data_IF_605327825868
#
_entry.id   IF_605327825868
#
_cell.length_a   1.000
_cell.length_b   1.000
_cell.length_c   1.000
_cell.angle_alpha   90.00
_cell.angle_beta   90.00
_cell.angle_gamma   90.00
#
_symmetry.space_group_name_H-M   'P 1'
#
loop_
_entity.id
_entity.type
_entity.pdbx_description
1 polymer ?
#
# COMPACT_ATOMS: atom_id res chain seq x y z
N UNK A 1 -0.26 59.77 56.08
CA UNK A 1 -1.65 59.86 55.65
C UNK A 1 -1.34 59.52 53.90
N UNK A 2 -2.53 58.87 53.15
CA UNK A 2 -1.94 58.45 52.30
C UNK A 2 -3.11 59.27 51.15
N UNK A 3 -1.98 60.35 50.49
CA UNK A 3 -2.80 61.78 50.09
C UNK A 3 -3.71 61.58 48.39
N UNK A 4 -5.27 61.59 48.40
CA UNK A 4 -5.95 61.39 47.12
C UNK A 4 -5.34 61.61 45.48
N UNK A 5 -4.14 61.38 45.72
CA UNK A 5 -3.57 61.70 44.28
C UNK A 5 -3.48 60.83 43.56
N UNK A 6 -2.48 59.51 44.32
CA UNK A 6 -2.77 58.10 43.61
C UNK A 6 -3.89 57.46 43.00
N UNK A 7 -4.69 57.61 43.53
CA UNK A 7 -6.14 56.38 43.12
C UNK A 7 -6.66 57.62 41.59
N UNK A 8 -6.15 58.73 41.43
CA UNK A 8 -6.68 59.30 39.93
C UNK A 8 -5.54 59.03 38.76
N UNK A 9 -4.20 58.48 38.97
CA UNK A 9 -3.63 58.16 37.85
C UNK A 9 -3.68 56.60 37.53
N UNK A 10 -4.21 55.87 38.13
CA UNK A 10 -4.48 54.31 38.10
C UNK A 10 -5.81 54.06 37.69
N UNK A 11 -6.97 55.30 37.54
CA UNK A 11 -7.70 55.24 36.69
C UNK A 11 -8.15 55.51 35.11
N UNK A 12 -7.17 56.11 34.96
CA UNK A 12 -6.85 56.74 33.44
C UNK A 12 -6.28 55.81 32.30
N UNK A 13 -5.25 54.65 33.00
CA UNK A 13 -5.01 54.32 32.52
C UNK A 13 -5.81 52.81 31.89
N UNK A 14 -6.88 52.63 32.23
CA UNK A 14 -7.90 51.34 32.04
C UNK A 14 -8.58 52.03 30.72
N UNK A 15 -8.78 53.03 30.11
CA UNK A 15 -9.58 53.25 28.86
C UNK A 15 -8.76 53.88 27.35
N UNK A 16 -7.02 53.10 26.95
CA UNK A 16 -6.71 53.34 26.30
C UNK A 16 -5.80 52.10 25.70
N UNK A 17 -6.44 50.69 25.65
CA UNK A 17 -6.01 49.65 24.94
C UNK A 17 -7.03 49.00 23.79
N UNK A 18 -7.87 50.03 22.90
CA UNK A 18 -8.29 49.59 21.93
C UNK A 18 -7.61 49.67 20.84
N UNK A 19 -8.09 48.99 20.04
CA UNK A 19 -7.57 48.09 18.54
C UNK A 19 -5.96 47.68 18.43
N UNK A 20 -5.82 46.54 19.04
CA UNK A 20 -4.56 45.67 18.69
C UNK A 20 -4.94 45.06 17.52
N UNK A 21 -4.78 45.64 15.97
CA UNK A 21 -4.94 44.31 14.89
C UNK A 21 -3.93 43.27 15.25
N UNK A 22 -4.83 42.28 15.23
CA UNK A 22 -4.25 40.86 14.60
C UNK A 22 -4.14 40.85 13.56
N UNK A 23 -2.48 40.75 13.03
CA UNK A 23 -2.26 40.62 11.58
C UNK A 23 -2.04 39.13 12.15
N UNK A 24 -3.10 38.20 11.03
CA UNK A 24 -2.77 36.80 11.03
C UNK A 24 -1.70 36.77 10.58
N UNK A 25 -0.88 36.45 10.93
CA UNK A 25 0.38 35.62 10.43
C UNK A 25 -0.18 34.04 9.86
N UNK A 26 -0.93 33.64 8.85
CA UNK A 26 -1.22 32.46 8.41
C UNK A 26 0.38 31.54 9.07
N UNK A 27 0.59 30.84 9.90
CA UNK A 27 0.95 29.89 10.00
C UNK A 27 0.38 28.93 9.03
N UNK A 28 1.28 28.34 8.29
CA UNK A 28 1.01 27.59 6.80
C UNK A 28 1.05 26.01 7.90
N UNK A 29 -0.53 25.47 7.96
CA UNK A 29 -0.84 24.34 8.20
C UNK A 29 0.30 23.20 7.18
N UNK A 30 0.91 22.45 7.65
CA UNK A 30 1.39 20.99 6.85
C UNK A 30 0.39 20.70 6.96
N UNK A 31 -0.66 20.35 5.96
CA UNK A 31 -1.81 19.38 4.68
C UNK A 31 -2.40 19.80 3.92
N UNK A 32 -2.16 20.98 3.20
CA UNK A 32 -2.68 21.57 2.11
C UNK A 32 -1.46 21.67 0.78
N UNK A 33 -1.35 20.08 0.66
CA UNK A 33 -0.50 19.94 -0.64
C UNK A 33 -1.87 19.51 -1.58
N UNK A 34 -2.83 20.24 -2.39
CA UNK A 34 -3.85 19.91 -3.24
C UNK A 34 -3.35 18.83 -4.10
N UNK A 35 -4.11 17.70 -3.65
CA UNK A 35 -3.77 16.71 -5.06
C UNK A 35 -3.52 16.93 -6.85
N UNK A 36 -2.30 16.87 -7.29
CA UNK A 36 -2.33 17.63 -8.49
C UNK A 36 -3.42 16.88 -9.76
N UNK A 37 -3.46 18.04 -10.10
CA UNK A 37 -4.56 17.92 -11.46
C UNK A 37 -3.85 17.29 -12.19
N UNK A 38 -4.75 16.18 -13.15
CA UNK A 38 -4.38 15.10 -13.86
C UNK A 38 -3.58 15.48 -15.37
N UNK A 39 -3.77 16.91 -15.48
CA UNK A 39 -3.23 17.05 -17.10
C UNK A 39 -1.94 17.68 -17.02
N UNK A 40 -0.75 17.10 -15.90
CA UNK A 40 0.61 17.67 -16.21
C UNK A 40 1.83 16.64 -16.39
N UNK A 41 1.18 15.86 -16.61
CA UNK A 41 2.32 14.32 -16.60
C UNK A 41 2.37 13.50 -17.31
N UNK A 42 1.98 13.86 -18.55
CA UNK A 42 1.82 13.47 -19.93
C UNK A 42 3.46 14.30 -20.60
N UNK A 43 4.54 13.35 -20.47
CA UNK A 43 5.59 13.53 -20.94
C UNK A 43 7.01 13.00 -20.28
N UNK A 44 7.70 12.30 -21.65
CA UNK A 44 8.94 11.48 -21.46
C UNK A 44 8.96 10.54 -20.63
N UNK A 45 7.95 9.45 -21.37
CA UNK A 45 8.36 7.55 -21.16
C UNK A 45 9.41 7.56 -22.54
N UNK A 46 10.63 7.85 -22.75
CA UNK A 46 11.53 7.74 -24.02
C UNK A 46 11.05 6.50 -23.98
N UNK A 47 10.71 5.58 -25.30
CA UNK A 47 10.95 4.50 -25.80
C UNK A 47 12.68 3.68 -26.32
N UNK A 48 13.07 3.33 -25.19
CA UNK A 48 14.35 2.67 -26.36
C UNK A 48 14.06 0.90 -25.95
N UNK A 49 13.75 0.37 -26.68
CA UNK A 49 13.80 -0.89 -27.93
C UNK A 49 15.31 -1.18 -27.97
N UNK A 50 15.24 -2.61 -27.97
CA UNK A 50 14.93 -4.15 -27.93
C UNK A 50 16.15 -4.32 -27.97
N UNK A 51 16.33 -6.11 -27.07
CA UNK A 51 17.16 -7.02 -27.76
C UNK A 51 16.90 -8.09 -26.98
N UNK A 52 16.00 -8.90 -27.53
CA UNK A 52 16.24 -10.53 -26.63
C UNK A 52 16.25 -11.02 -28.23
N UNK A 53 17.03 -12.37 -27.84
CA UNK A 53 17.24 -13.15 -29.15
C UNK A 53 16.49 -14.35 -28.06
N UNK A 54 15.98 -14.81 -29.22
CA UNK A 54 15.22 -16.18 -28.89
C UNK A 54 16.02 -17.40 -28.76
N UNK A 55 15.79 -18.58 -27.89
CA UNK A 55 16.54 -19.74 -28.24
C UNK A 55 15.62 -20.79 -27.90
N UNK A 56 15.42 -21.66 -28.81
CA UNK A 56 14.56 -22.49 -29.10
C UNK A 56 14.40 -23.52 -28.59
N UNK A 57 12.85 -24.45 -28.84
CA UNK A 57 12.17 -25.93 -28.11
C UNK A 57 12.67 -25.98 -29.54
N UNK A 58 13.18 -27.65 -29.18
CA UNK A 58 13.06 -28.86 -29.66
C UNK A 58 14.12 -29.82 -29.50
N UNK A 59 13.57 -31.01 -28.64
CA UNK A 59 14.26 -32.46 -29.03
C UNK A 59 13.84 -33.09 -28.32
N UNK A 60 13.08 -34.01 -28.86
CA UNK A 60 12.49 -35.70 -28.37
C UNK A 60 13.60 -36.13 -28.30
N UNK A 61 13.32 -37.77 -27.77
CA UNK A 61 13.53 -39.39 -27.68
C UNK A 61 14.04 -39.99 -26.91
N UNK A 62 13.49 -40.93 -27.19
CA UNK A 62 13.23 -42.28 -26.82
C UNK A 62 14.20 -43.48 -25.62
N UNK A 63 13.61 -44.42 -25.41
CA UNK A 63 14.04 -45.81 -24.95
C UNK A 63 15.19 -45.96 -23.82
N UNK A 64 15.11 -47.30 -23.06
CA UNK A 64 14.05 -48.64 -22.62
C UNK A 64 15.40 -49.14 -21.82
N UNK A 65 14.36 -50.65 -21.05
CA UNK A 65 15.01 -51.84 -20.86
C UNK A 65 15.56 -51.86 -19.69
N UNK A 66 15.70 -52.02 -18.19
CA UNK A 66 15.66 -54.13 -18.38
C UNK A 66 15.37 -54.50 -17.08
N UNK A 67 14.60 -55.39 -16.77
CA UNK A 67 14.58 -56.38 -15.54
C UNK A 67 14.09 -56.68 -14.17
N UNK A 68 13.26 -57.24 -14.00
CA UNK A 68 13.33 -57.93 -12.84
C UNK A 68 14.21 -59.56 -12.70
N UNK A 69 14.20 -60.37 -11.67
CA UNK A 69 13.40 -60.76 -10.43
C UNK A 69 13.63 -61.13 -9.20
N UNK A 70 12.81 -61.25 -8.26
CA UNK A 70 12.54 -62.09 -6.71
C UNK A 70 13.38 -62.35 -5.73
N UNK A 71 12.73 -62.24 -4.74
CA UNK A 71 12.09 -63.31 -4.20
C UNK A 71 11.81 -63.03 -1.92
N UNK A 72 10.64 -63.02 -1.50
CA UNK A 72 10.62 -63.62 -0.76
C UNK A 72 11.20 -63.37 0.34
N UNK A 73 10.59 -62.36 1.79
CA UNK A 73 10.07 -63.37 3.14
C UNK A 73 9.18 -62.03 3.87
N UNK A 74 8.36 -62.86 4.51
CA UNK A 74 7.38 -62.83 6.06
C UNK A 74 7.44 -61.34 6.33
N UNK A 75 6.48 -60.97 7.03
CA UNK A 75 6.01 -60.38 8.10
C UNK A 75 6.38 -59.91 9.73
N UNK A 76 6.06 -59.10 9.94
CA UNK A 76 5.47 -58.48 11.41
C UNK A 76 4.82 -57.51 11.51
N UNK A 77 3.77 -57.01 12.14
CA UNK A 77 2.82 -55.52 12.51
C UNK A 77 3.86 -54.59 13.47
N UNK A 78 3.87 -53.96 13.28
CA UNK A 78 4.09 -53.24 14.24
C UNK A 78 3.75 -51.18 13.84
N UNK A 79 2.76 -50.98 13.98
CA UNK A 79 3.05 -49.76 14.70
C UNK A 79 2.78 -48.33 13.63
N UNK A 80 2.26 -47.49 13.56
CA UNK A 80 2.04 -46.35 12.89
C UNK A 80 3.23 -44.93 12.68
N UNK A 81 4.30 -44.87 12.59
CA UNK A 81 5.64 -44.10 12.31
C UNK A 81 4.67 -42.52 12.22
N UNK A 82 4.54 -41.82 13.60
CA UNK A 82 3.61 -40.29 13.27
C UNK A 82 4.71 -39.58 12.18
N UNK A 83 4.29 -39.16 11.00
CA UNK A 83 4.67 -38.00 10.21
C UNK A 83 4.91 -37.38 10.59
N UNK A 84 6.27 -36.78 11.08
CA UNK A 84 6.75 -35.41 11.49
C UNK A 84 5.89 -34.54 11.04
N UNK A 85 5.70 -33.29 11.93
CA UNK A 85 5.05 -31.95 10.80
C UNK A 85 5.70 -31.83 10.33
N UNK A 86 5.17 -31.19 8.74
CA UNK A 86 6.46 -30.56 7.67
C UNK A 86 6.56 -29.37 8.48
N UNK A 87 7.83 -29.39 8.26
CA UNK A 87 8.77 -28.39 8.55
C UNK A 87 8.12 -27.26 8.81
N UNK A 88 8.26 -26.63 9.61
CA UNK A 88 7.99 -25.27 10.17
C UNK A 88 8.77 -24.02 9.59
N UNK A 89 7.88 -23.48 8.30
CA UNK A 89 8.29 -22.67 7.38
C UNK A 89 8.63 -21.43 8.43
N UNK A 90 9.96 -21.18 9.00
CA UNK A 90 10.37 -19.93 9.90
C UNK A 90 9.46 -18.91 9.55
N UNK A 91 8.45 -18.52 10.12
CA UNK A 91 8.34 -17.17 9.48
C UNK A 91 8.94 -15.85 9.85
N UNK A 92 9.78 -15.63 8.73
CA UNK A 92 10.61 -14.50 8.94
C UNK A 92 9.94 -13.18 8.77
N UNK A 93 9.34 -12.91 9.97
CA UNK A 93 8.69 -11.99 10.15
C UNK A 93 9.32 -11.01 10.89
N UNK A 94 9.72 -8.98 10.54
CA UNK A 94 10.44 -8.70 10.95
C UNK A 94 12.13 -8.18 10.68
N UNK A 95 11.75 -9.03 9.05
CA UNK A 95 13.03 -8.89 8.14
C UNK A 95 13.01 -6.64 7.85
N UNK A 96 14.06 -6.26 7.65
CA UNK A 96 14.52 -5.17 6.37
C UNK A 96 14.62 -5.40 5.31
N UNK A 97 14.15 -5.53 4.23
CA UNK A 97 14.36 -5.38 3.37
C UNK A 97 14.76 -3.80 2.49
N UNK A 98 15.62 -3.31 1.70
CA UNK A 98 15.86 -1.70 1.05
C UNK A 98 15.71 -2.41 -0.36
N UNK A 99 15.56 -1.62 -1.08
CA UNK A 99 15.31 -1.86 -2.30
C UNK A 99 14.88 -0.66 -3.55
N UNK A 100 14.88 -0.50 -4.87
CA UNK A 100 14.62 0.29 -5.69
C UNK A 100 12.99 -0.63 -6.28
N UNK A 101 12.35 0.35 -6.21
CA UNK A 101 11.17 0.26 -6.43
C UNK A 101 11.38 0.39 -7.80
N UNK A 102 10.89 -0.68 -8.77
CA UNK A 102 10.87 -0.96 -10.50
C UNK A 102 9.60 -1.15 -10.75
N UNK A 103 8.63 -1.44 -10.05
CA UNK A 103 6.72 -1.38 -11.02
C UNK A 103 6.17 -1.61 -10.19
N UNK A 104 4.74 -1.12 -10.65
CA UNK A 104 3.70 -0.70 -9.87
C UNK A 104 2.47 -1.51 -10.29
N UNK A 105 2.03 -2.48 -9.51
CA UNK A 105 0.91 -3.70 -9.65
C UNK A 105 -0.18 -3.04 -9.70
N UNK A 106 -0.90 -2.28 -8.55
CA UNK A 106 -2.09 -1.45 -8.31
C UNK A 106 -2.03 -0.70 -7.18
N UNK A 107 -2.53 -0.34 -6.27
CA UNK A 107 -2.34 0.91 -5.27
C UNK A 107 -1.99 0.69 -4.14
N UNK A 108 -1.73 -0.64 -3.70
CA UNK A 108 -1.29 -1.19 -2.72
C UNK A 108 -0.25 -2.32 -2.91
N UNK A 109 0.55 -2.99 -3.82
CA UNK A 109 0.93 -3.69 -4.26
C UNK A 109 2.13 -3.02 -5.30
N UNK A 110 3.81 -3.41 -5.05
CA UNK A 110 4.60 -3.07 -5.93
C UNK A 110 5.51 -4.15 -5.99
N UNK A 111 6.69 -3.89 -7.17
CA UNK A 111 7.81 -4.97 -6.88
C UNK A 111 8.95 -4.41 -6.81
N UNK A 112 9.90 -4.69 -5.82
CA UNK A 112 11.29 -4.12 -5.72
C UNK A 112 12.61 -4.97 -5.49
N UNK A 113 13.54 -4.37 -6.27
CA UNK A 113 15.10 -4.78 -6.52
C UNK A 113 15.28 -4.06 -5.37
N UNK A 114 16.20 -5.28 -5.07
CA UNK A 114 17.30 -5.00 -3.73
C UNK A 114 18.37 -4.90 -4.28
N UNK A 115 19.79 -5.21 -3.78
CA UNK A 115 20.98 -4.83 -4.29
C UNK A 115 21.77 -6.22 -4.16
N UNK A 116 21.05 -7.36 -3.95
CA UNK A 116 21.60 -8.67 -4.61
C UNK A 116 20.65 -9.27 -5.63
N UNK A 117 20.04 -7.99 -6.41
CA UNK A 117 19.42 -8.21 -7.63
C UNK A 117 17.92 -9.13 -7.51
N UNK A 118 17.50 -9.36 -5.77
CA UNK A 118 16.23 -10.49 -6.13
C UNK A 118 15.10 -9.39 -6.14
N UNK A 119 14.57 -9.76 -7.00
CA UNK A 119 12.94 -8.83 -6.68
C UNK A 119 11.82 -9.39 -5.93
N UNK A 120 11.51 -8.90 -5.11
CA UNK A 120 10.11 -8.80 -4.35
C UNK A 120 9.11 -8.50 -4.49
N UNK A 121 7.78 -9.35 -4.59
CA UNK A 121 6.73 -8.47 -4.14
C UNK A 121 6.15 -7.68 -3.25
N UNK A 122 6.02 -6.39 -3.06
CA UNK A 122 5.55 -6.51 -1.96
C UNK A 122 4.03 -5.96 -1.93
N UNK A 123 3.26 -6.12 -0.90
CA UNK A 123 2.16 -5.56 -0.77
C UNK A 123 2.28 -5.04 0.83
N UNK A 124 1.45 -3.43 0.90
CA UNK A 124 1.74 -2.45 1.40
C UNK A 124 0.81 -3.08 2.95
N UNK A 125 1.45 -2.88 4.16
CA UNK A 125 0.74 -3.31 5.24
C UNK A 125 -0.58 -2.29 5.82
N UNK A 126 -1.47 -3.37 6.34
CA UNK A 126 -2.90 -2.11 6.75
C UNK A 126 -3.74 -1.74 5.70
N UNK A 127 -3.52 -1.89 4.51
CA UNK A 127 -4.52 -1.38 3.29
C UNK A 127 -4.81 -2.20 2.06
N UNK A 128 -6.23 -1.68 1.93
CA UNK A 128 -6.31 -2.71 0.18
C UNK A 128 -6.87 -1.47 -0.47
N UNK A 129 -6.47 -1.66 -1.77
CA UNK A 129 -6.56 -0.59 -2.85
C UNK A 129 -7.73 -0.92 -3.45
N UNK A 130 -7.94 -0.29 -4.76
CA UNK A 130 -9.38 -0.49 -5.86
C UNK A 130 -8.40 -1.94 -6.80
N UNK A 131 -8.88 -2.98 -6.79
CA UNK A 131 -8.62 -3.90 -8.12
C UNK A 131 -8.85 -3.46 -9.68
N UNK A 132 -8.20 -3.93 -10.58
CA UNK A 132 -8.48 -3.82 -11.80
C UNK A 132 -9.50 -4.16 -12.47
N UNK A 133 -10.25 -3.09 -12.77
CA UNK A 133 -12.24 -3.09 -12.97
C UNK A 133 -12.56 -2.41 -12.37
N UNK A 134 -12.45 -1.61 -10.98
CA UNK A 134 -13.04 -1.34 -10.45
C UNK A 134 -12.50 0.16 -10.31
N UNK A 135 -13.24 1.47 -9.96
CA UNK A 135 -13.03 2.71 -10.00
C UNK A 135 -11.65 3.33 -9.63
N UNK A 136 -11.23 3.99 -9.79
CA UNK A 136 -9.88 4.66 -9.09
C UNK A 136 -9.00 3.16 -9.21
N UNK A 137 -8.90 2.38 -9.70
CA UNK A 137 -7.69 1.33 -9.70
C UNK A 137 -6.65 2.08 -10.55
N UNK A 138 -7.05 2.85 -11.69
CA UNK A 138 -5.74 3.44 -12.45
C UNK A 138 -5.09 4.55 -11.48
N UNK A 139 -6.23 5.26 -11.04
CA UNK A 139 -5.56 6.76 -10.23
C UNK A 139 -5.45 5.96 -9.23
N UNK A 140 -5.22 5.19 -8.23
CA UNK A 140 -4.62 4.23 -7.13
C UNK A 140 -2.94 4.22 -7.16
N UNK A 141 -3.10 3.49 -8.67
CA UNK A 141 -1.98 2.74 -9.28
C UNK A 141 -1.11 4.20 -9.36
N UNK A 142 -1.51 5.27 -9.72
CA UNK A 142 -0.82 5.88 -10.44
C UNK A 142 0.01 6.94 -9.60
N UNK A 143 -0.89 7.41 -8.38
CA UNK A 143 -0.45 7.96 -7.23
C UNK A 143 0.66 7.23 -6.18
N UNK A 144 0.46 6.06 -6.55
CA UNK A 144 1.38 5.21 -5.54
C UNK A 144 2.74 4.60 -6.51
N UNK A 145 2.88 4.81 -7.70
CA UNK A 145 3.59 5.18 -8.36
C UNK A 145 4.39 6.83 -8.11
N UNK A 146 3.93 7.74 -8.83
CA UNK A 146 4.04 9.37 -8.43
C UNK A 146 4.72 9.38 -6.96
N UNK A 147 4.58 8.66 -5.76
CA UNK A 147 4.96 8.52 -4.78
C UNK A 147 6.77 7.61 -4.36
N UNK A 148 6.55 6.51 -5.22
CA UNK A 148 7.67 5.80 -5.10
C UNK A 148 8.32 4.97 -6.10
N UNK A 149 7.64 5.01 -7.59
CA UNK A 149 8.38 4.43 -8.74
C UNK A 149 10.08 4.86 -8.52
N UNK A 150 11.07 4.44 -9.21
CA UNK A 150 12.18 4.45 -8.99
C UNK A 150 13.16 4.80 -8.04
N UNK A 151 12.21 5.19 -6.55
CA UNK A 151 12.79 4.93 -5.32
C UNK A 151 13.13 4.10 -4.58
N UNK A 152 14.74 4.44 -4.46
CA UNK A 152 14.88 3.48 -3.21
C UNK A 152 13.76 3.88 -1.41
N UNK A 153 13.56 2.87 -1.42
CA UNK A 153 12.41 2.10 -0.26
C UNK A 153 13.03 1.64 1.08
N UNK A 154 12.76 1.55 2.16
CA UNK A 154 13.11 0.61 3.21
C UNK A 154 11.53 0.24 3.37
N UNK A 155 11.40 -1.41 3.19
CA UNK A 155 10.46 -2.24 3.45
C UNK A 155 10.51 -3.41 5.35
N UNK A 156 9.78 -2.37 6.05
CA UNK A 156 9.87 -3.26 7.71
C UNK A 156 8.72 -4.84 7.69
N UNK A 157 8.91 -5.50 6.80
CA UNK A 157 8.09 -6.90 6.99
C UNK A 157 7.70 -7.67 8.27
N UNK A 158 6.70 -7.32 7.95
CA UNK A 158 5.53 -7.99 8.97
C UNK A 158 5.14 -9.32 9.06
N UNK A 159 4.89 -9.75 7.67
CA UNK A 159 4.47 -11.06 7.61
C UNK A 159 5.22 -11.49 6.03
N UNK A 160 6.11 -12.99 5.50
CA UNK A 160 6.23 -13.37 4.31
C UNK A 160 5.15 -14.07 4.10
N UNK A 161 4.69 -13.85 2.91
CA UNK A 161 3.79 -14.60 2.24
C UNK A 161 4.37 -15.52 0.84
N UNK A 162 3.91 -17.07 0.61
CA UNK A 162 4.64 -17.78 -0.19
C UNK A 162 5.33 -17.26 -1.26
N UNK A 163 6.00 -17.62 -1.31
CA UNK A 163 7.52 -17.47 -2.34
C UNK A 163 8.11 -15.82 -1.95
N UNK A 164 7.99 -15.21 -2.76
CA UNK A 164 8.77 -13.75 -3.21
C UNK A 164 7.90 -12.12 -2.56
N UNK A 165 6.50 -12.89 -2.63
CA UNK A 165 5.97 -12.09 -1.82
C UNK A 165 5.97 -11.58 -0.24
N UNK A 166 5.94 -10.54 -0.23
CA UNK A 166 6.23 -10.42 1.53
C UNK A 166 5.23 -8.70 2.00
N UNK A 167 4.51 -8.96 3.05
CA UNK A 167 3.27 -7.95 3.61
C UNK A 167 4.28 -6.91 4.80
N UNK A 168 4.64 -5.71 4.02
CA UNK A 168 5.38 -4.74 4.79
C UNK A 168 5.05 -3.19 5.48
N UNK A 169 5.42 -2.40 6.56
CA UNK A 169 5.02 -0.92 6.33
C UNK A 169 6.33 -0.28 5.46
N UNK A 170 6.25 0.45 4.68
CA UNK A 170 7.02 1.01 3.70
C UNK A 170 7.31 2.33 3.70
N UNK A 171 8.76 2.62 4.09
CA UNK A 171 9.09 3.64 4.35
C UNK A 171 9.70 4.84 3.22
N UNK A 172 9.30 5.80 2.15
CA UNK A 172 10.49 6.66 1.86
C UNK A 172 11.42 6.68 2.03
N UNK A 173 12.70 7.59 1.55
CA UNK A 173 13.80 8.68 2.26
C UNK A 173 13.30 9.46 2.89
N UNK A 174 12.30 10.15 2.58
CA UNK A 174 11.43 11.67 2.91
C UNK A 174 11.19 10.92 4.93
N UNK A 175 11.34 9.89 5.44
CA UNK A 175 10.67 9.26 6.17
C UNK A 175 9.13 8.79 6.74
N UNK A 176 8.53 9.28 5.12
CA UNK A 176 6.92 8.88 5.08
C UNK A 176 6.63 7.24 4.86
N UNK A 177 5.89 7.00 5.42
CA UNK A 177 5.16 6.21 5.25
C UNK A 177 3.82 5.67 4.57
N UNK A 178 3.71 4.70 3.07
CA UNK A 178 3.13 4.98 1.98
C UNK A 178 1.64 4.63 2.57
N UNK A 179 1.48 3.05 3.49
CA UNK A 179 0.32 3.35 3.35
C UNK A 179 -0.47 4.22 4.35
N UNK A 180 -0.10 5.25 4.82
CA UNK A 180 -0.41 6.33 5.39
C UNK A 180 -0.43 7.72 4.42
N UNK A 181 0.12 7.23 3.25
CA UNK A 181 -0.16 8.37 2.23
C UNK A 181 -1.16 7.88 1.07
N UNK A 182 -1.41 6.73 1.46
CA UNK A 182 -2.45 6.38 0.48
C UNK A 182 -3.59 6.19 0.82
N UNK A 183 -4.18 5.77 2.18
CA UNK A 183 -4.95 6.23 2.88
C UNK A 183 -5.59 8.08 2.93
N UNK A 184 -4.55 8.46 3.20
CA UNK A 184 -4.48 10.30 3.37
C UNK A 184 -4.90 10.72 2.19
N UNK A 185 -4.81 9.92 0.90
CA UNK A 185 -5.27 10.58 -0.22
C UNK A 185 -6.81 10.12 -1.09
N UNK A 186 -7.39 9.24 -0.20
CA UNK A 186 -8.62 8.50 -0.06
C UNK A 186 -8.24 7.49 -1.32
N UNK A 187 -7.35 7.23 -1.45
CA UNK A 187 -7.27 6.05 -2.62
C UNK A 187 -6.86 4.25 -2.19
N UNK A 188 -7.44 4.27 -0.99
CA UNK A 188 -7.16 2.87 -0.38
C UNK A 188 -8.15 2.91 0.73
N UNK A 189 -8.44 1.84 1.15
CA UNK A 189 -9.18 1.45 2.81
C UNK A 189 -8.21 0.87 3.39
N UNK A 190 -8.95 1.63 5.13
CA UNK A 190 -7.88 1.12 5.91
C UNK A 190 -8.17 -0.56 5.70
N UNK A 191 -7.43 -1.44 6.40
CA UNK A 191 -7.98 -3.05 6.28
C UNK A 191 -8.12 -3.66 7.41
N UNK A 192 -9.46 -3.03 8.29
CA UNK A 192 -9.43 -2.81 9.21
C UNK A 192 -9.46 -4.40 10.14
N UNK A 193 -9.41 -5.78 9.45
CA UNK A 193 -9.54 -7.20 9.32
C UNK A 193 -7.98 -7.47 9.85
N UNK A 194 -7.26 -7.19 9.00
CA UNK A 194 -5.54 -7.50 9.81
C UNK A 194 -4.98 -6.50 10.56
N UNK A 195 -5.67 -5.45 10.38
CA UNK A 195 -4.48 -4.17 11.23
C UNK A 195 -5.83 -2.98 12.11
N UNK A 196 -5.33 -2.87 13.00
CA UNK A 196 -5.92 -1.80 13.96
C UNK A 196 -5.38 -0.48 14.41
N UNK A 197 -4.65 0.10 13.15
CA UNK A 197 -3.65 1.28 13.50
C UNK A 197 -4.59 2.35 13.30
N UNK A 198 -4.72 3.02 14.84
CA UNK A 198 -5.64 4.41 14.74
C UNK A 198 -4.84 5.09 13.97
N UNK A 199 -3.86 5.26 13.37
CA UNK A 199 -3.25 6.79 12.28
C UNK A 199 -4.18 6.38 11.20
N UNK A 200 -3.83 5.26 10.48
CA UNK A 200 -4.71 4.69 9.40
C UNK A 200 -6.53 4.86 9.17
N UNK A 201 -6.99 4.50 10.63
CA UNK A 201 -7.93 4.54 10.50
C UNK A 201 -8.89 6.33 10.99
N UNK A 202 -7.88 7.39 11.67
CA UNK A 202 -8.00 8.76 11.63
C UNK A 202 -7.83 9.44 10.07
N UNK A 203 -6.90 8.78 9.71
CA UNK A 203 -6.75 9.69 8.17
C UNK A 203 -7.68 8.77 7.27
N UNK A 204 -8.29 7.63 7.36
CA UNK A 204 -9.37 7.23 6.61
C UNK A 204 -10.76 7.98 6.75
N UNK A 205 -11.30 8.53 8.07
CA UNK A 205 -12.47 9.32 8.56
C UNK A 205 -12.16 10.72 7.79
N UNK A 206 -10.77 11.54 7.73
CA UNK A 206 -10.90 12.82 7.35
C UNK A 206 -10.61 12.37 5.69
N UNK A 207 -10.28 11.51 5.14
CA UNK A 207 -10.35 11.53 3.54
C UNK A 207 -12.27 11.56 3.38
N UNK A 208 -12.45 10.43 4.25
CA UNK A 208 -14.13 10.29 3.90
C UNK A 208 -14.78 11.94 3.84
N UNK A 209 -14.58 12.59 5.41
CA UNK A 209 -15.42 14.08 5.43
C UNK A 209 -14.95 15.00 4.57
N UNK A 210 -14.02 14.89 3.53
CA UNK A 210 -13.34 15.24 2.70
C UNK A 210 -13.51 15.22 0.71
N UNK A 211 -14.35 14.20 0.92
CA UNK A 211 -14.62 13.14 0.31
C UNK A 211 -13.54 13.00 -1.13
N UNK A 212 -12.12 13.01 -0.78
CA UNK A 212 -10.81 12.51 -1.38
C UNK A 212 -10.76 11.42 -1.99
N UNK A 213 -10.47 11.33 -3.57
CA UNK A 213 -10.53 9.89 -4.33
C UNK A 213 -11.71 9.08 -4.19
N UNK A 214 -11.80 7.87 -3.62
CA UNK A 214 -12.39 6.88 -3.40
C UNK A 214 -13.79 7.71 -3.03
N UNK A 215 -14.05 8.15 -2.20
CA UNK A 215 -15.05 9.04 -1.14
C UNK A 215 -15.65 10.13 -2.06
N UNK A 216 -15.23 10.32 -3.06
CA UNK A 216 -16.15 11.63 -4.40
C UNK A 216 -17.52 10.34 -4.54
N UNK A 217 -16.95 8.73 -4.69
CA UNK A 217 -18.64 8.01 -4.94
C UNK A 217 -19.29 8.29 -3.73
N UNK A 218 -20.41 8.11 -3.68
CA UNK A 218 -21.65 8.26 -2.59
C UNK A 218 -21.39 6.80 -2.11
N UNK A 219 -21.54 5.86 -2.83
CA UNK A 219 -20.94 4.29 -2.18
C UNK A 219 -20.23 3.28 -3.11
N UNK A 220 -19.51 3.42 -2.17
CA UNK A 220 -17.56 3.19 -3.07
C UNK A 220 -17.74 1.34 -1.75
N UNK A 221 -17.48 1.00 -2.84
CA UNK A 221 -17.48 -0.45 -2.88
C UNK A 221 -16.25 -1.20 -2.51
N UNK A 222 -15.40 -1.49 -1.46
CA UNK A 222 -14.00 -1.87 -0.98
C UNK A 222 -13.59 -2.88 -1.80
N UNK A 223 -12.41 -3.52 -2.15
CA UNK A 223 -12.10 -5.10 -2.89
C UNK A 223 -12.43 -6.43 -2.31
N UNK A 224 -12.43 -6.33 -0.66
CA UNK A 224 -13.13 -7.67 -0.29
C UNK A 224 -14.16 -7.91 -0.44
N UNK A 225 -15.02 -7.19 -0.45
CA UNK A 225 -16.75 -7.06 -0.81
C UNK A 225 -17.05 -7.57 -2.15
N UNK A 226 -15.81 -7.41 -3.66
CA UNK A 226 -15.99 -7.53 -5.04
C UNK A 226 -15.50 -9.50 -4.87
N UNK A 227 -14.31 -8.93 -3.69
CA UNK A 227 -13.56 -10.58 -3.99
C UNK A 227 -14.91 -11.74 -3.46
N UNK A 228 -15.63 -11.11 -2.33
CA UNK A 228 -16.97 -11.82 -1.88
C UNK A 228 -17.68 -12.47 -2.94
N UNK A 229 -17.95 -11.62 -3.53
CA UNK A 229 -18.89 -11.85 -4.49
C UNK A 229 -18.54 -12.22 -5.79
N UNK A 230 -17.08 -12.18 -5.92
CA UNK A 230 -16.53 -13.38 -7.25
C UNK A 230 -16.43 -14.87 -6.50
N UNK A 231 -16.41 -14.69 -5.56
CA UNK A 231 -16.33 -16.01 -4.70
C UNK A 231 -17.63 -16.83 -4.73
N UNK A 232 -18.74 -16.47 -4.94
CA UNK A 232 -19.80 -16.79 -5.08
C UNK A 232 -20.45 -17.42 -6.69
N UNK A 233 -19.45 -17.07 -7.30
CA UNK A 233 -19.42 -17.26 -8.50
C UNK A 233 -20.21 -16.00 -9.48
N UNK A 234 -20.24 -14.78 -8.80
CA UNK A 234 -21.12 -13.82 -9.41
C UNK A 234 -20.07 -12.90 -10.39
N UNK A 235 -20.41 -12.55 -11.48
CA UNK A 235 -20.06 -11.41 -12.32
C UNK A 235 -20.16 -10.23 -11.44
N UNK A 236 -18.79 -9.32 -11.60
CA UNK A 236 -18.63 -7.91 -11.37
C UNK A 236 -18.18 -6.86 -12.24
N UNK A 237 -18.31 -7.26 -13.57
CA UNK A 237 -18.25 -6.56 -14.52
C UNK A 237 -19.32 -5.04 -14.76
N UNK A 238 -20.93 -5.77 -14.41
CA UNK A 238 -21.92 -4.52 -14.35
C UNK A 238 -21.99 -3.97 -12.97
N UNK A 239 -21.10 -4.13 -11.99
CA UNK A 239 -21.70 -3.12 -10.66
C UNK A 239 -20.88 -2.09 -10.96
N UNK A 240 -20.13 -1.05 -11.78
CA UNK A 240 -19.66 0.11 -11.76
C UNK A 240 -19.78 0.58 -13.02
N UNK A 241 -20.54 1.99 -12.68
CA UNK A 241 -20.22 2.92 -14.05
C UNK A 241 -18.94 3.77 -13.97
N UNK A 242 -18.20 3.56 -14.80
CA UNK A 242 -16.86 4.21 -13.88
C UNK A 242 -17.01 5.33 -14.70
N UNK A 243 -16.59 6.40 -14.43
CA UNK A 243 -16.80 7.89 -14.89
C UNK A 243 -15.52 8.29 -15.11
N UNK A 244 -15.00 9.76 -16.37
CA UNK A 244 -13.61 9.40 -16.78
C UNK A 244 -13.08 10.23 -15.61
N UNK A 245 -12.94 10.75 -14.02
CA UNK A 245 -12.54 11.31 -13.42
C UNK A 245 -11.87 10.11 -12.11
N UNK A 246 -12.87 8.85 -12.91
CA UNK A 246 -12.72 7.29 -11.70
C UNK A 246 -11.52 6.78 -12.52
N UNK A 247 -11.10 6.83 -13.56
CA UNK A 247 -10.84 6.01 -14.79
C UNK A 247 -8.88 5.45 -14.64
#
# INVERSE_FOLDING_TARGET
MLNKLTYLIVLQAFLLFGACQSKSGQLNKPGDTPVPSINHWAGNLNEDQSGFTEINADSLQMMQDSGTPGVSETGALSIPAQAAPPSSETTDSGGIIEGKVIGIIDGDTFDLLNDSKKTYRIRMEGIDAPEKGMPFYQVSKNYLGSLCFGQRVTVQITQSESGNRKIGFTYLPSGSELSHEMIRAGLAWHFVKYNSDRDLAALEQEARKDRRGLWKDPNPIPPWEIRKIRRSGQSTKDLFNITEDQR
#
